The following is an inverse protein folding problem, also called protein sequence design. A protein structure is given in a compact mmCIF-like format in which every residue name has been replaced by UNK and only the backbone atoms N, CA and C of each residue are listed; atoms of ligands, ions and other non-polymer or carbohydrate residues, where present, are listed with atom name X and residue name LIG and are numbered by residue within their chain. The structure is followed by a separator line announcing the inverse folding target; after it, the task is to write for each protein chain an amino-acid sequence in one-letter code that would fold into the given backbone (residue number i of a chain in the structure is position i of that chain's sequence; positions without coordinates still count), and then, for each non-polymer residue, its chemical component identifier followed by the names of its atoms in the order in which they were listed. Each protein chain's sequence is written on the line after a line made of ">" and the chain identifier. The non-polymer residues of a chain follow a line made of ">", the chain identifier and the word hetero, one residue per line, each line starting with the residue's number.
data_IF_549821458190
#
_entry.id   IF_549821458190
#
_cell.length_a   1.000
_cell.length_b   1.000
_cell.length_c   1.000
_cell.angle_alpha   90.00
_cell.angle_beta   90.00
_cell.angle_gamma   90.00
#
_symmetry.space_group_name_H-M   'P 1'
#
loop_
_entity.id
_entity.type
_entity.pdbx_description
1 polymer ?
#
# COMPACT_ATOMS: atom_id res chain seq x y z
N UNK A 1 11.55 -7.46 -7.58
CA UNK A 1 10.85 -6.87 -7.63
C UNK A 1 9.30 -6.86 -7.20
N UNK A 2 9.09 -6.22 -6.33
CA UNK A 2 7.24 -6.01 -5.69
C UNK A 2 6.35 -5.39 -6.62
N UNK A 3 5.83 -6.76 -6.79
CA UNK A 3 4.80 -6.39 -8.23
C UNK A 3 3.17 -5.88 -7.45
N UNK A 4 2.37 -6.70 -6.69
CA UNK A 4 1.69 -6.07 -5.71
C UNK A 4 1.98 -6.99 -4.41
N UNK A 5 0.26 -7.03 -4.00
CA UNK A 5 -0.13 -8.25 -2.70
C UNK A 5 -0.53 -9.29 -3.17
N UNK A 6 -1.07 -10.61 -1.79
CA UNK A 6 -1.62 -11.21 -1.90
C UNK A 6 -2.73 -10.90 -1.24
N UNK A 7 -4.21 -11.02 -1.72
CA UNK A 7 -5.28 -10.58 -0.82
C UNK A 7 -5.74 -12.06 0.25
N UNK A 8 -5.35 -13.63 0.08
CA UNK A 8 -5.69 -14.52 0.67
C UNK A 8 -4.73 -14.80 1.84
N UNK A 9 -3.65 -14.26 1.36
CA UNK A 9 -2.33 -14.79 2.13
C UNK A 9 -1.51 -13.45 2.74
N UNK A 10 -1.14 -13.32 4.23
CA UNK A 10 -0.29 -12.98 4.56
C UNK A 10 1.07 -12.63 3.53
N UNK A 11 1.07 -11.52 2.44
CA UNK A 11 2.37 -11.91 1.26
C UNK A 11 2.03 -10.74 0.70
N UNK A 12 3.72 -10.42 0.07
CA UNK A 12 3.85 -9.93 -1.28
C UNK A 12 4.31 -10.40 -2.00
N UNK A 13 3.69 -10.06 -3.49
CA UNK A 13 4.29 -11.21 -5.11
C UNK A 13 4.98 -10.02 -5.17
N UNK A 14 6.02 -10.80 -5.30
CA UNK A 14 7.70 -10.94 -5.25
C UNK A 14 8.16 -11.28 -6.69
N UNK A 15 8.38 -10.72 -7.70
CA UNK A 15 8.76 -11.06 -9.05
C UNK A 15 10.29 -11.23 -8.66
N UNK A 16 10.87 -12.51 -9.08
CA UNK A 16 12.22 -12.72 -9.36
C UNK A 16 12.70 -12.70 -11.10
N UNK A 17 13.47 -12.03 -11.35
CA UNK A 17 13.50 -11.09 -12.67
C UNK A 17 14.29 -12.47 -13.56
N UNK A 18 15.10 -13.06 -13.13
CA UNK A 18 15.67 -14.13 -13.19
C UNK A 18 14.82 -15.65 -13.78
N UNK A 19 14.73 -16.31 -12.74
CA UNK A 19 13.70 -17.11 -13.03
C UNK A 19 12.13 -17.26 -13.06
N UNK A 20 11.49 -16.02 -13.67
CA UNK A 20 10.68 -15.46 -14.02
C UNK A 20 9.17 -15.65 -12.79
N UNK A 21 10.15 -16.32 -11.74
CA UNK A 21 8.27 -16.27 -10.93
C UNK A 21 8.12 -15.43 -10.11
N UNK A 22 7.03 -15.47 -9.53
CA UNK A 22 6.25 -14.46 -8.74
C UNK A 22 6.40 -15.68 -7.68
N UNK A 23 6.93 -14.84 -6.14
CA UNK A 23 7.01 -15.76 -5.10
C UNK A 23 6.19 -14.85 -4.08
N UNK A 24 5.67 -15.32 -3.23
CA UNK A 24 4.61 -14.79 -2.43
C UNK A 24 5.93 -14.89 -0.64
N UNK A 25 5.95 -13.56 -0.57
CA UNK A 25 6.60 -13.58 1.01
C UNK A 25 6.13 -12.68 2.12
N UNK A 26 6.47 -12.68 3.42
CA UNK A 26 6.47 -11.83 4.60
C UNK A 26 7.79 -10.83 5.02
N UNK A 27 8.95 -11.81 4.40
CA UNK A 27 10.19 -10.86 4.65
C UNK A 27 10.94 -10.67 3.35
N UNK A 28 11.29 -9.14 3.24
CA UNK A 28 11.84 -9.23 1.68
C UNK A 28 13.16 -8.56 3.21
N UNK A 29 13.81 -9.63 2.79
CA UNK A 29 15.40 -9.86 3.23
C UNK A 29 16.55 -8.59 2.40
N UNK A 30 17.33 -8.32 2.47
CA UNK A 30 18.50 -7.85 1.70
C UNK A 30 19.79 -9.03 1.32
N UNK A 31 19.77 -9.00 0.03
CA UNK A 31 20.62 -10.58 -0.43
C UNK A 31 22.54 -9.28 0.26
N UNK A 32 22.27 -8.90 0.77
CA UNK A 32 23.80 -7.97 1.88
C UNK A 32 23.57 -8.69 2.92
N UNK A 33 22.42 -9.50 3.93
CA UNK A 33 22.61 -10.05 5.08
C UNK A 33 23.94 -10.94 4.91
N UNK A 34 24.72 -10.94 6.21
CA UNK A 34 25.41 -11.89 6.54
C UNK A 34 24.66 -13.25 6.80
N UNK A 35 25.28 -14.07 5.72
CA UNK A 35 24.27 -15.78 5.77
C UNK A 35 24.37 -15.46 4.63
N UNK A 36 24.27 -14.92 3.41
CA UNK A 36 23.68 -15.04 2.22
C UNK A 36 24.91 -15.32 1.36
N UNK A 37 26.17 -15.49 1.70
CA UNK A 37 27.37 -15.85 0.41
C UNK A 37 27.61 -16.57 -0.44
N UNK A 38 26.91 -18.13 -0.24
CA UNK A 38 26.28 -18.56 -1.15
C UNK A 38 25.41 -17.95 -2.18
N UNK A 39 24.43 -17.38 -2.18
CA UNK A 39 23.60 -16.83 -3.41
C UNK A 39 24.60 -15.68 -3.90
N UNK A 40 25.55 -15.34 -3.34
CA UNK A 40 26.29 -13.90 -3.76
C UNK A 40 27.62 -14.90 -4.92
N UNK A 41 28.11 -15.84 -4.01
CA UNK A 41 28.87 -16.83 -5.00
C UNK A 41 28.32 -17.49 -6.20
N UNK A 42 26.70 -17.86 -6.37
CA UNK A 42 26.22 -18.38 -7.28
C UNK A 42 25.45 -17.26 -8.36
N UNK A 43 25.44 -16.20 -7.65
CA UNK A 43 24.80 -14.73 -8.77
C UNK A 43 26.07 -14.59 -9.53
N UNK A 44 27.82 -14.49 -8.87
CA UNK A 44 28.80 -14.54 -9.49
C UNK A 44 29.09 -14.95 -10.62
N UNK A 45 28.32 -16.31 -10.89
CA UNK A 45 28.81 -17.58 -11.50
C UNK A 45 27.20 -17.46 -12.59
N UNK A 46 26.25 -16.96 -12.27
CA UNK A 46 25.36 -16.94 -13.32
C UNK A 46 24.92 -15.50 -14.08
N UNK A 47 25.62 -14.77 -13.71
CA UNK A 47 25.49 -13.54 -14.09
C UNK A 47 26.84 -12.03 -14.14
N UNK A 48 27.46 -12.92 -14.99
CA UNK A 48 29.00 -12.21 -15.47
C UNK A 48 29.04 -10.20 -15.21
N UNK A 49 28.21 -9.64 -15.55
CA UNK A 49 28.11 -8.46 -15.68
C UNK A 49 27.53 -8.06 -14.33
N UNK A 50 26.43 -8.71 -13.84
CA UNK A 50 26.26 -7.59 -12.46
C UNK A 50 27.17 -8.03 -11.72
N UNK A 51 27.44 -9.24 -12.01
CA UNK A 51 28.83 -9.81 -10.75
C UNK A 51 29.97 -8.57 -11.21
N UNK A 52 30.34 -8.27 -12.20
CA UNK A 52 31.29 -7.04 -12.27
C UNK A 52 31.15 -5.75 -11.83
N UNK A 53 29.55 -5.68 -12.28
CA UNK A 53 29.30 -4.21 -11.52
C UNK A 53 29.07 -4.18 -10.02
N UNK A 54 28.74 -5.04 -9.57
CA UNK A 54 29.13 -5.54 -7.96
C UNK A 54 30.71 -4.96 -7.73
N UNK A 55 31.38 -5.91 -8.41
CA UNK A 55 32.99 -5.48 -7.99
C UNK A 55 33.55 -4.04 -8.48
N UNK A 56 33.30 -3.81 -9.52
CA UNK A 56 33.29 -2.02 -9.35
C UNK A 56 32.80 -0.93 -8.32
N UNK A 57 31.43 -1.45 -7.44
CA UNK A 57 31.05 -1.11 -6.56
C UNK A 57 31.96 -1.12 -5.57
N UNK A 58 32.30 -2.55 -5.51
CA UNK A 58 33.25 -2.48 -4.16
C UNK A 58 34.42 -1.80 -4.37
N UNK A 59 35.19 -1.95 -5.37
CA UNK A 59 36.20 -1.28 -5.76
C UNK A 59 36.08 0.09 -5.52
N UNK A 60 35.24 0.88 -6.16
CA UNK A 60 34.79 2.52 -6.04
C UNK A 60 34.62 2.68 -4.83
N UNK A 61 33.57 1.96 -4.05
CA UNK A 61 34.03 2.13 -2.19
C UNK A 61 35.43 2.24 -1.48
N UNK A 62 36.04 0.92 -2.30
CA UNK A 62 37.10 1.18 -1.44
C UNK A 62 38.40 1.77 -1.62
N UNK A 63 38.00 2.52 -2.96
CA UNK A 63 39.06 4.02 -3.65
C UNK A 63 38.32 4.90 -2.81
N UNK A 64 37.43 5.14 -2.60
CA UNK A 64 36.71 6.46 -2.15
C UNK A 64 36.70 6.39 -0.58
N UNK A 65 37.17 5.19 0.36
CA UNK A 65 37.70 4.64 1.53
C UNK A 65 39.69 5.24 1.92
N UNK A 66 40.31 4.70 0.92
CA UNK A 66 41.72 4.86 0.60
C UNK A 66 41.68 6.12 0.39
N UNK A 67 41.03 7.22 -0.73
CA UNK A 67 40.88 8.47 -0.51
C UNK A 67 41.12 9.47 0.35
N UNK A 68 39.62 8.70 1.10
CA UNK A 68 39.59 9.39 2.43
C UNK A 68 40.33 9.63 4.09
N UNK A 69 40.90 8.49 3.67
CA UNK A 69 41.98 8.01 4.72
C UNK A 69 43.19 8.85 4.33
N UNK A 70 43.51 8.91 2.80
CA UNK A 70 44.72 9.96 2.71
C UNK A 70 44.44 11.22 2.97
N UNK A 71 42.93 11.80 2.67
CA UNK A 71 42.81 13.27 3.22
C UNK A 71 43.06 13.79 4.23
N UNK A 72 42.81 12.73 5.05
CA UNK A 72 42.86 13.30 6.17
C UNK A 72 44.86 13.47 6.95
N UNK A 73 45.50 13.13 6.30
CA UNK A 73 46.77 13.13 6.32
C UNK A 73 47.54 14.57 6.25
N UNK A 74 47.37 15.66 5.26
CA UNK A 74 47.41 17.01 4.71
C UNK A 74 46.90 18.54 5.17
N UNK A 75 46.80 18.86 6.32
CA UNK A 75 46.39 20.17 6.60
C UNK A 75 47.18 20.93 7.46
N UNK A 76 48.13 21.50 7.21
CA UNK A 76 49.08 22.71 8.07
C UNK A 76 50.12 23.26 7.35
N UNK A 77 49.62 24.47 6.88
CA UNK A 77 50.23 25.81 6.79
C UNK A 77 50.19 25.54 4.70
N UNK A 78 50.67 26.84 4.14
CA UNK A 78 50.83 27.88 4.54
C UNK A 78 50.27 29.13 4.18
N UNK A 79 50.19 30.32 4.22
CA UNK A 79 49.23 31.59 3.64
C UNK A 79 50.51 32.31 3.68
N UNK A 80 50.91 33.02 2.36
CA UNK A 80 51.11 34.03 1.86
C UNK A 80 50.77 33.98 0.01
N UNK A 81 50.45 35.64 0.10
CA UNK A 81 50.62 36.53 -1.08
C UNK A 81 50.81 35.94 -2.85
N UNK A 82 50.05 37.04 -3.41
CA UNK A 82 50.45 37.44 -4.84
C UNK A 82 49.19 36.87 -5.78
N UNK A 83 48.88 37.94 -7.00
CA UNK A 83 49.11 39.02 -7.03
C UNK A 83 47.89 39.39 -7.89
N UNK A 84 48.58 41.23 -8.22
CA UNK A 84 47.61 41.79 -8.98
C UNK A 84 47.52 41.74 -10.80
N UNK A 85 47.04 41.71 -11.63
CA UNK A 85 47.16 42.37 -12.85
C UNK A 85 46.39 41.17 -14.18
N UNK A 86 46.21 41.36 -15.36
CA UNK A 86 45.23 42.82 -16.12
C UNK A 86 44.74 42.52 -17.24
N UNK A 87 44.37 42.83 -18.04
CA UNK A 87 44.07 43.21 -19.50
C UNK A 87 43.93 41.79 -20.30
N UNK A 88 42.37 41.38 -20.76
CA UNK A 88 41.78 41.84 -21.81
C UNK A 88 41.66 40.23 -22.87
N UNK A 89 41.44 39.88 -24.07
CA UNK A 89 40.66 40.50 -24.62
C UNK A 89 39.22 40.26 -25.76
N UNK A 90 38.29 41.33 -26.45
CA UNK A 90 37.61 40.70 -27.34
C UNK A 90 37.16 39.33 -28.31
N UNK A 91 35.79 39.25 -28.84
CA UNK A 91 35.86 37.99 -29.69
C UNK A 91 34.26 37.87 -30.05
N UNK A 92 33.89 38.71 -31.03
CA UNK A 92 31.99 38.23 -31.66
C UNK A 92 33.07 37.59 -32.94
N UNK A 93 32.29 36.91 -34.30
CA UNK A 93 30.51 37.05 -34.28
C UNK A 93 30.34 35.62 -34.88
N UNK A 94 28.71 35.83 -35.22
CA UNK A 94 27.81 34.89 -36.49
C UNK A 94 28.91 34.25 -37.73
N UNK A 95 28.07 33.48 -38.70
CA UNK A 95 26.59 33.10 -38.73
C UNK A 95 26.82 31.67 -39.90
N UNK A 96 25.20 30.99 -39.66
CA UNK A 96 25.14 30.67 -41.32
C UNK A 96 25.65 29.09 -41.85
N UNK A 97 24.94 28.58 -42.86
CA UNK A 97 25.47 27.62 -43.99
C UNK A 97 24.80 26.63 -44.22
N UNK A 98 24.00 26.44 -45.32
CA UNK A 98 23.08 25.43 -45.79
C UNK A 98 23.43 25.06 -47.44
N UNK A 99 23.62 24.48 -48.32
CA UNK A 99 22.48 23.94 -48.92
C UNK A 99 22.16 22.47 -49.35
N UNK A 100 21.32 22.20 -49.94
CA UNK A 100 20.69 20.98 -50.76
C UNK A 100 21.80 20.71 -52.03
N UNK A 101 21.36 19.61 -52.78
CA UNK A 101 20.76 18.26 -52.80
C UNK A 101 21.28 17.29 -53.37
N UNK A 102 21.29 15.85 -54.39
CA UNK A 102 20.24 15.25 -54.88
C UNK A 102 19.93 13.60 -53.96
N UNK A 103 18.64 13.58 -54.25
CA UNK A 103 17.48 13.52 -55.36
C UNK A 103 17.37 12.12 -56.50
N UNK A 104 16.97 10.67 -56.40
CA UNK A 104 16.49 10.20 -57.34
C UNK A 104 15.08 8.76 -56.56
N UNK A 105 14.75 8.75 -57.47
CA UNK A 105 13.11 8.30 -57.58
C UNK A 105 13.16 7.32 -58.04
N UNK A 106 12.07 6.00 -57.84
CA UNK A 106 11.26 5.32 -58.36
C UNK A 106 9.85 4.65 -57.28
N UNK A 107 9.18 4.48 -58.02
CA UNK A 107 7.74 4.52 -57.12
C UNK A 107 7.37 2.47 -57.49
N UNK A 108 6.04 2.60 -56.82
CA UNK A 108 5.01 1.17 -56.90
C UNK A 108 5.51 0.21 -55.63
N UNK A 109 4.60 -0.58 -54.88
CA UNK A 109 2.96 -0.68 -54.79
C UNK A 109 2.42 -0.61 -53.50
N UNK A 110 1.49 -0.09 -53.09
CA UNK A 110 1.13 -0.24 -51.66
C UNK A 110 0.65 -1.62 -51.36
N UNK A 111 0.45 -2.52 -50.29
CA UNK A 111 0.19 -3.98 -49.74
C UNK A 111 -0.21 -3.15 -48.24
N UNK A 112 -2.17 -4.39 -48.10
CA UNK A 112 -2.63 -4.10 -46.94
C UNK A 112 -1.65 -4.41 -45.45
N UNK A 113 -2.16 -3.74 -44.23
CA UNK A 113 -1.86 -3.79 -42.88
C UNK A 113 -1.77 -5.19 -42.68
N UNK A 114 -0.75 -5.26 -41.92
CA UNK A 114 -0.47 -7.13 -41.62
C UNK A 114 -1.18 -6.87 -40.08
N UNK A 115 -2.13 -8.33 -39.77
CA UNK A 115 -2.72 -8.69 -38.84
C UNK A 115 -2.06 -8.50 -37.61
N UNK A 116 -1.62 -8.07 -36.08
CA UNK A 116 -0.71 -8.38 -34.98
C UNK A 116 -0.47 -10.04 -34.92
N UNK A 117 1.12 -10.19 -35.19
CA UNK A 117 0.98 -11.87 -34.63
C UNK A 117 0.96 -12.13 -32.92
N UNK A 118 0.12 -12.61 -33.15
CA UNK A 118 -0.92 -13.33 -32.05
C UNK A 118 -0.05 -14.29 -31.11
N UNK A 119 1.05 -13.64 -30.08
CA UNK A 119 2.59 -14.51 -29.67
C UNK A 119 2.11 -15.82 -29.11
N UNK A 120 2.09 -17.28 -29.65
CA UNK A 120 1.46 -18.52 -29.45
C UNK A 120 2.63 -19.10 -27.85
N UNK A 121 2.35 -18.61 -26.68
CA UNK A 121 2.52 -19.12 -25.46
C UNK A 121 2.87 -20.72 -25.95
N UNK A 122 4.14 -21.21 -25.70
CA UNK A 122 4.89 -22.04 -25.80
C UNK A 122 4.40 -22.81 -24.24
N UNK A 123 3.41 -24.22 -24.11
CA UNK A 123 3.07 -24.92 -22.81
C UNK A 123 4.20 -25.78 -22.56
N UNK A 124 4.80 -25.01 -21.33
CA UNK A 124 6.34 -25.67 -21.19
C UNK A 124 5.59 -26.41 -19.98
N UNK A 125 6.00 -28.32 -19.81
CA UNK A 125 5.33 -28.99 -18.89
C UNK A 125 5.20 -28.62 -17.42
N UNK A 126 3.62 -28.97 -16.97
CA UNK A 126 3.07 -28.98 -15.57
C UNK A 126 4.49 -30.19 -15.42
N UNK A 127 5.50 -29.22 -14.15
CA UNK A 127 5.26 -29.69 -12.83
C UNK A 127 4.96 -29.21 -11.57
N UNK A 128 3.88 -30.08 -11.43
CA UNK A 128 2.65 -29.20 -10.35
C UNK A 128 3.52 -30.51 -9.12
N UNK A 129 4.19 -29.45 -8.01
CA UNK A 129 4.13 -30.38 -7.32
C UNK A 129 2.51 -30.18 -6.32
N UNK A 130 2.46 -31.75 -5.49
CA UNK A 130 0.89 -31.37 -5.69
C UNK A 130 1.31 -30.98 -3.93
N UNK A 131 1.07 -29.58 -4.25
CA UNK A 131 0.48 -29.18 -3.07
C UNK A 131 -0.91 -29.03 -2.78
N UNK A 132 -1.19 -30.22 -1.87
CA UNK A 132 -2.79 -30.59 -1.47
C UNK A 132 -3.68 -29.46 -0.76
N UNK A 133 -4.35 -29.33 -1.86
CA UNK A 133 -5.35 -28.22 -1.70
C UNK A 133 -6.19 -29.24 -0.41
N UNK A 134 -6.17 -28.54 0.37
CA UNK A 134 -7.19 -28.61 1.67
C UNK A 134 -8.73 -27.66 0.99
N UNK A 135 -9.73 -28.44 0.77
CA UNK A 135 -10.66 -28.18 -0.23
C UNK A 135 -11.73 -27.27 1.43
N UNK A 136 -11.12 -26.55 1.74
CA UNK A 136 -12.01 -25.59 2.43
C UNK A 136 -13.03 -24.73 1.56
N UNK A 137 -14.05 -24.34 1.79
CA UNK A 137 -15.02 -23.93 0.91
C UNK A 137 -14.50 -22.76 1.02
N UNK A 138 -15.56 -22.02 -0.45
CA UNK A 138 -15.22 -20.66 -0.73
C UNK A 138 -15.78 -19.94 0.57
N UNK A 139 -15.12 -18.59 0.89
CA UNK A 139 -15.83 -17.81 2.24
C UNK A 139 -17.17 -17.64 1.65
N UNK A 140 -18.07 -17.77 3.04
CA UNK A 140 -18.99 -17.49 2.74
C UNK A 140 -19.99 -15.75 2.43
N UNK A 141 -20.29 -15.81 1.12
CA UNK A 141 -21.00 -14.15 0.77
C UNK A 141 -22.08 -13.88 1.71
N UNK A 142 -22.68 -14.16 2.45
CA UNK A 142 -23.94 -13.24 3.70
C UNK A 142 -23.74 -13.90 4.88
N UNK A 143 -24.02 -13.25 5.48
CA UNK A 143 -24.63 -14.16 7.05
C UNK A 143 -24.95 -15.53 6.78
N UNK A 144 -26.34 -15.53 6.62
CA UNK A 144 -27.00 -16.67 6.14
C UNK A 144 -26.00 -17.95 5.88
N UNK A 145 -25.19 -17.69 4.48
CA UNK A 145 -24.34 -18.72 4.44
C UNK A 145 -23.27 -18.89 6.06
N UNK A 146 -22.86 -18.35 6.49
CA UNK A 146 -22.01 -18.61 7.06
C UNK A 146 -22.51 -19.36 8.65
N UNK A 147 -23.83 -18.78 8.94
CA UNK A 147 -24.65 -19.67 9.69
C UNK A 147 -24.79 -20.64 9.44
N UNK A 148 -25.12 -21.33 8.03
CA UNK A 148 -25.43 -22.45 7.67
C UNK A 148 -24.44 -23.33 7.54
N UNK A 149 -23.11 -22.57 7.53
CA UNK A 149 -21.64 -23.57 7.21
C UNK A 149 -21.09 -24.33 8.65
N UNK A 150 -20.91 -25.44 8.15
CA UNK A 150 -19.87 -26.43 8.74
C UNK A 150 -19.17 -25.22 10.31
N UNK A 151 -18.56 -24.18 10.04
CA UNK A 151 -17.82 -23.11 10.80
C UNK A 151 -18.40 -22.33 11.42
N UNK A 152 -19.56 -22.43 11.60
CA UNK A 152 -20.98 -21.59 11.72
C UNK A 152 -20.13 -20.88 13.23
N UNK A 153 -19.77 -21.66 14.16
CA UNK A 153 -18.84 -21.72 15.84
C UNK A 153 -17.52 -20.34 14.81
N UNK A 154 -16.46 -20.82 14.28
CA UNK A 154 -16.26 -19.48 13.88
C UNK A 154 -16.10 -18.27 13.62
N UNK A 155 -16.62 -18.33 12.49
CA UNK A 155 -17.51 -17.31 12.27
C UNK A 155 -18.37 -16.26 12.96
N UNK A 156 -19.17 -16.92 13.83
CA UNK A 156 -19.87 -16.72 15.37
C UNK A 156 -19.01 -15.91 15.96
N UNK A 157 -17.98 -16.79 16.67
CA UNK A 157 -16.58 -16.19 17.11
C UNK A 157 -16.34 -14.78 16.56
N UNK A 158 -16.06 -14.98 15.13
CA UNK A 158 -15.04 -13.63 14.53
C UNK A 158 -15.54 -12.10 14.14
N UNK A 159 -17.46 -12.86 14.17
CA UNK A 159 -18.34 -11.50 14.17
C UNK A 159 -18.62 -11.01 15.33
N UNK A 160 -18.17 -11.67 16.47
CA UNK A 160 -18.37 -10.83 17.92
C UNK A 160 -16.97 -10.31 18.76
N UNK A 161 -16.08 -10.91 18.06
CA UNK A 161 -14.80 -10.38 18.01
C UNK A 161 -14.67 -9.01 17.50
N UNK A 162 -15.58 -8.39 15.80
CA UNK A 162 -15.75 -7.11 15.33
C UNK A 162 -16.43 -6.55 16.51
N UNK A 163 -18.11 -7.14 16.66
CA UNK A 163 -18.83 -6.37 17.63
C UNK A 163 -17.83 -5.41 18.65
N UNK A 164 -17.69 -6.72 19.53
CA UNK A 164 -16.89 -6.04 20.57
C UNK A 164 -15.48 -4.82 20.33
N UNK A 165 -14.86 -5.33 19.35
CA UNK A 165 -14.09 -4.22 18.97
C UNK A 165 -14.48 -2.91 18.00
N UNK A 166 -15.92 -3.12 17.91
CA UNK A 166 -16.33 -1.45 17.22
C UNK A 166 -16.95 -0.64 18.59
N UNK A 167 -17.66 -1.67 19.35
CA UNK A 167 -17.84 -1.24 20.98
C UNK A 167 -16.95 -0.63 21.75
N UNK A 168 -15.62 -1.47 21.67
CA UNK A 168 -14.57 -0.65 22.23
C UNK A 168 -13.81 0.35 21.82
N UNK A 169 -14.29 0.87 20.70
CA UNK A 169 -13.78 1.59 20.06
C UNK A 169 -14.69 2.78 19.83
N UNK A 170 -16.34 2.91 20.80
CA UNK A 170 -16.90 3.86 20.87
C UNK A 170 -17.75 4.61 19.49
N UNK A 171 -17.62 3.27 18.40
CA UNK A 171 -18.19 3.88 16.73
C UNK A 171 -19.39 4.05 16.68
N UNK A 172 -20.42 3.56 17.77
CA UNK A 172 -21.89 4.15 17.70
C UNK A 172 -22.22 4.04 18.94
N UNK A 173 -22.96 4.54 19.33
CA UNK A 173 -24.50 4.51 20.54
C UNK A 173 -25.72 3.75 19.99
N UNK A 174 -26.16 3.33 20.63
CA UNK A 174 -27.25 2.83 20.75
C UNK A 174 -28.96 4.07 21.00
N UNK A 175 -30.00 4.59 19.71
CA UNK A 175 -30.66 5.82 19.83
C UNK A 175 -31.42 4.85 20.06
N UNK A 176 -32.71 5.51 20.73
CA UNK A 176 -34.17 4.79 20.09
C UNK A 176 -34.43 5.71 18.73
N UNK A 177 -34.66 5.25 17.41
CA UNK A 177 -35.41 5.20 16.56
C UNK A 177 -35.58 6.76 15.64
N UNK A 178 -35.19 7.33 15.28
CA UNK A 178 -36.12 8.77 15.38
C UNK A 178 -36.99 8.35 14.29
N UNK A 179 -38.47 8.75 14.32
CA UNK A 179 -39.22 9.20 13.15
C UNK A 179 -39.15 9.69 12.12
N UNK A 180 -39.59 8.92 11.00
CA UNK A 180 -39.26 9.11 9.34
C UNK A 180 -37.52 9.10 9.00
N UNK A 181 -36.55 8.78 10.24
CA UNK A 181 -35.05 8.86 10.30
C UNK A 181 -35.01 8.01 8.88
N UNK A 182 -34.05 8.32 7.81
CA UNK A 182 -33.21 6.80 6.70
C UNK A 182 -32.30 6.65 7.81
N UNK A 183 -32.17 4.89 7.71
CA UNK A 183 -31.15 3.76 8.31
C UNK A 183 -30.58 3.56 7.14
N UNK A 184 -29.03 3.74 7.02
CA UNK A 184 -28.44 2.29 6.17
C UNK A 184 -28.41 0.98 6.64
N UNK A 185 -28.62 0.25 5.88
CA UNK A 185 -28.12 -1.06 6.34
C UNK A 185 -26.52 -1.39 6.56
N UNK A 186 -26.39 -2.68 7.07
CA UNK A 186 -25.40 -3.44 7.54
C UNK A 186 -25.24 -4.40 6.99
N UNK A 187 -24.13 -5.04 6.32
CA UNK A 187 -23.67 -6.41 5.58
C UNK A 187 -22.18 -7.27 6.29
N UNK A 188 -21.88 -8.81 7.13
CA UNK A 188 -21.08 -8.66 7.01
C UNK A 188 -20.78 -9.73 5.89
N UNK A 189 -18.86 -9.07 6.06
CA UNK A 189 -18.01 -9.12 5.15
C UNK A 189 -17.07 -10.43 5.51
N UNK A 190 -16.83 -11.40 4.86
CA UNK A 190 -16.46 -13.03 5.77
C UNK A 190 -14.92 -13.20 4.91
N UNK A 191 -14.12 -13.32 5.43
CA UNK A 191 -12.73 -13.82 4.67
C UNK A 191 -11.58 -14.64 5.59
N UNK A 192 -11.37 -15.91 5.15
CA UNK A 192 -10.73 -16.71 5.99
C UNK A 192 -9.29 -15.89 5.27
N UNK A 193 -8.21 -16.34 6.63
CA UNK A 193 -7.14 -15.59 6.66
C UNK A 193 -5.69 -17.10 6.50
N UNK A 194 -5.35 -16.68 5.64
CA UNK A 194 -4.36 -18.03 5.51
C UNK A 194 -2.51 -17.32 5.67
N UNK A 195 -1.97 -18.08 6.20
CA UNK A 195 -0.55 -18.00 6.36
C UNK A 195 0.23 -17.95 4.58
N UNK A 196 1.65 -18.41 4.75
CA UNK A 196 2.30 -18.17 3.16
C UNK A 196 2.14 -19.74 3.09
N UNK A 197 2.77 -20.71 3.88
CA UNK A 197 2.74 -22.13 3.77
C UNK A 197 0.92 -22.72 3.39
N UNK A 198 -0.10 -21.56 3.19
CA UNK A 198 -1.87 -22.01 2.75
C UNK A 198 -2.73 -22.39 4.01
N UNK A 199 -2.09 -22.63 5.46
CA UNK A 199 -2.07 -22.55 6.55
C UNK A 199 -3.53 -22.18 6.88
N UNK A 200 -4.53 -22.27 7.64
CA UNK A 200 -5.45 -21.36 8.31
C UNK A 200 -4.49 -20.64 9.73
N UNK A 201 -4.78 -19.62 9.04
CA UNK A 201 -4.20 -18.21 10.52
C UNK A 201 -5.51 -18.39 11.35
N UNK A 202 -6.62 -17.48 10.80
CA UNK A 202 -7.58 -17.85 11.24
C UNK A 202 -8.70 -17.27 10.38
N UNK A 203 -10.07 -17.17 10.91
CA UNK A 203 -11.36 -16.68 10.23
C UNK A 203 -11.08 -15.17 10.38
N UNK A 204 -11.90 -14.00 9.95
CA UNK A 204 -11.92 -12.57 9.94
C UNK A 204 -13.83 -12.27 9.57
N UNK A 205 -14.65 -12.25 10.32
CA UNK A 205 -15.71 -11.24 9.65
C UNK A 205 -15.66 -9.70 10.05
N UNK A 206 -16.44 -8.97 9.23
CA UNK A 206 -16.41 -7.37 9.20
C UNK A 206 -17.48 -6.94 8.99
N UNK A 207 -18.00 -6.09 9.76
CA UNK A 207 -19.66 -5.58 10.03
C UNK A 207 -18.91 -4.15 8.83
N UNK A 208 -19.79 -3.93 7.86
CA UNK A 208 -19.61 -3.05 6.69
C UNK A 208 -21.27 -2.32 6.64
N UNK A 209 -21.24 -0.97 6.34
CA UNK A 209 -21.74 -0.47 6.01
C UNK A 209 -22.20 -0.37 4.44
N UNK A 210 -23.71 -0.22 4.18
CA UNK A 210 -23.87 -0.49 2.86
C UNK A 210 -23.98 1.26 2.11
N UNK A 211 -23.06 1.45 2.25
CA UNK A 211 -22.55 3.32 1.41
C UNK A 211 -23.24 3.21 -0.34
N UNK A 212 -23.34 2.18 -0.93
CA UNK A 212 -24.51 2.12 -1.67
C UNK A 212 -25.82 2.44 -1.66
N UNK A 213 -26.12 2.68 -0.25
CA UNK A 213 -27.50 3.63 0.22
C UNK A 213 -27.23 5.03 0.64
N UNK A 214 -26.01 5.42 0.24
CA UNK A 214 -25.79 6.60 1.03
C UNK A 214 -26.40 7.93 -0.09
N UNK A 215 -26.18 8.68 0.37
CA UNK A 215 -26.56 9.95 -0.48
C UNK A 215 -26.41 11.13 -0.31
N UNK A 216 -25.95 12.21 -1.39
CA UNK A 216 -25.26 12.91 -1.87
C UNK A 216 -25.79 14.23 -1.11
N UNK A 217 -24.85 15.03 -0.09
CA UNK A 217 -25.55 16.64 0.41
C UNK A 217 -26.20 16.01 1.83
N UNK A 218 -26.82 14.55 2.14
CA UNK A 218 -27.29 13.90 3.20
C UNK A 218 -26.32 13.04 3.88
N UNK A 219 -25.78 12.43 3.73
CA UNK A 219 -24.87 11.14 4.14
C UNK A 219 -23.27 11.09 4.00
N UNK A 220 -22.99 12.18 2.79
CA UNK A 220 -21.70 12.60 2.59
C UNK A 220 -21.86 13.61 1.62
N UNK A 221 -20.52 14.63 1.99
CA UNK A 221 -19.95 15.36 0.56
C UNK A 221 -19.01 15.14 0.28
N UNK A 222 -17.91 15.13 0.22
CA UNK A 222 -16.59 14.62 -0.36
C UNK A 222 -16.22 12.57 0.66
N UNK A 223 -15.98 12.13 -0.57
CA UNK A 223 -15.49 10.56 -0.94
C UNK A 223 -13.87 10.79 -1.13
N UNK A 224 -13.42 11.64 -1.89
CA UNK A 224 -11.79 11.84 -2.46
C UNK A 224 -11.03 11.08 -1.69
N UNK A 225 -10.17 10.10 -1.48
CA UNK A 225 -8.84 9.20 -1.01
C UNK A 225 -7.40 9.74 -1.86
N UNK A 226 -6.40 10.09 -1.81
CA UNK A 226 -5.57 9.59 -2.55
C UNK A 226 -4.57 8.36 -2.20
N UNK A 227 -3.78 7.62 -2.85
CA UNK A 227 -3.26 6.68 -2.34
C UNK A 227 -1.34 7.30 -2.95
N UNK A 228 -0.39 6.19 -2.12
CA UNK A 228 0.67 6.91 -2.99
C UNK A 228 1.01 6.32 -4.30
N UNK A 229 2.00 6.82 -4.62
CA UNK A 229 2.08 6.95 -6.06
C UNK A 229 2.84 5.63 -6.58
N UNK A 230 2.66 4.43 -7.36
CA UNK A 230 4.25 3.46 -8.01
C UNK A 230 5.31 3.94 -7.88
N UNK A 231 5.43 5.32 -8.43
CA UNK A 231 6.73 5.98 -8.36
C UNK A 231 7.23 6.06 -7.16
N UNK A 232 6.14 6.84 -6.18
CA UNK A 232 6.87 7.07 -4.72
C UNK A 232 6.95 5.93 -3.64
N UNK A 233 6.21 4.49 -4.00
CA UNK A 233 6.97 3.43 -3.61
C UNK A 233 8.03 2.32 -3.79
N UNK A 234 8.09 2.99 -5.58
CA UNK A 234 9.62 2.37 -5.60
C UNK A 234 10.46 3.16 -5.50
N UNK A 235 11.09 4.27 -4.97
CA UNK A 235 11.65 5.79 -4.10
C UNK A 235 11.63 4.66 -2.67
N UNK A 236 10.52 4.82 -2.41
CA UNK A 236 10.82 4.31 -0.56
C UNK A 236 11.43 3.16 -0.56
N UNK A 237 11.49 2.01 -1.91
CA UNK A 237 12.07 1.18 -1.61
C UNK A 237 13.69 0.82 -2.15
N UNK A 238 13.78 1.82 -2.93
CA UNK A 238 15.17 1.90 -3.54
C UNK A 238 16.24 2.92 -2.50
N UNK A 239 15.32 4.00 -1.94
CA UNK A 239 16.38 4.05 -0.40
C UNK A 239 16.79 3.30 0.43
N UNK A 240 15.08 2.20 0.89
CA UNK A 240 15.57 1.14 1.84
C UNK A 240 17.31 0.77 1.02
N UNK A 241 16.96 0.01 0.02
CA UNK A 241 18.12 -0.43 -0.71
C UNK A 241 19.17 0.18 -0.71
N UNK A 242 19.35 1.42 -0.82
CA UNK A 242 20.32 2.33 -1.07
C UNK A 242 21.06 2.53 0.12
N UNK A 243 20.53 2.56 1.31
CA UNK A 243 20.91 2.76 2.42
C UNK A 243 20.65 1.75 3.65
N UNK A 244 20.57 0.39 3.10
CA UNK A 244 20.41 -0.08 3.79
C UNK A 244 19.47 -0.41 5.14
N UNK A 245 18.23 0.04 4.97
CA UNK A 245 17.39 0.44 6.14
C UNK A 245 16.19 -0.93 5.81
N UNK A 246 16.09 -1.65 6.44
CA UNK A 246 14.56 -1.75 5.91
C UNK A 246 12.96 -1.52 6.23
N UNK A 247 12.54 -1.68 4.88
CA UNK A 247 11.26 -0.82 4.46
C UNK A 247 10.01 -1.89 4.93
N UNK A 248 9.31 -1.14 5.82
CA UNK A 248 8.02 -2.00 6.15
C UNK A 248 6.81 -1.45 5.50
N UNK A 249 5.89 -2.43 5.73
CA UNK A 249 4.46 -2.02 4.93
C UNK A 249 3.89 -2.69 6.10
N UNK A 250 2.98 -2.52 7.00
CA UNK A 250 1.83 -3.07 7.63
C UNK A 250 0.75 -2.64 7.65
N UNK A 251 -0.52 -2.95 7.58
CA UNK A 251 -2.06 -2.89 7.52
C UNK A 251 -2.73 -2.57 8.87
N UNK A 252 -2.40 -0.97 9.20
CA UNK A 252 -3.15 -0.63 11.05
C UNK A 252 -4.71 -0.90 10.71
N UNK A 253 -4.91 -1.89 12.22
CA UNK A 253 -6.11 -2.58 12.73
C UNK A 253 -7.23 -2.07 12.45
N UNK A 254 -8.31 -1.77 12.20
CA UNK A 254 -9.60 -0.90 12.12
C UNK A 254 -8.90 1.02 12.06
N UNK A 255 -8.62 0.84 11.21
CA UNK A 255 -8.48 2.57 10.89
C UNK A 255 -9.42 3.18 10.36
N UNK A 256 -10.28 2.59 9.87
CA UNK A 256 -11.76 3.42 9.75
C UNK A 256 -12.13 4.16 10.95
N UNK A 257 -12.95 2.83 11.89
CA UNK A 257 -13.11 2.89 13.02
C UNK A 257 -12.28 3.89 14.04
N UNK A 258 -11.18 4.05 13.67
CA UNK A 258 -10.32 4.84 14.82
C UNK A 258 -10.42 6.52 14.71
N UNK A 259 -11.43 7.12 13.37
CA UNK A 259 -11.54 8.49 12.90
C UNK A 259 -12.91 8.64 13.37
N UNK A 260 -13.13 10.34 13.42
CA UNK A 260 -14.49 10.62 14.30
C UNK A 260 -15.14 10.84 12.57
N UNK A 261 -16.26 10.37 12.42
CA UNK A 261 -17.14 10.99 11.61
C UNK A 261 -17.06 12.86 11.26
N UNK A 262 -17.53 13.25 10.01
CA UNK A 262 -18.19 14.33 10.08
C UNK A 262 -19.25 14.92 10.78
N UNK A 263 -18.70 15.58 12.05
CA UNK A 263 -19.38 16.33 13.02
C UNK A 263 -20.72 16.70 12.35
N UNK A 264 -21.24 17.89 10.96
CA UNK A 264 -22.39 18.09 10.66
C UNK A 264 -23.67 16.80 10.16
N UNK A 265 -23.05 15.70 9.42
CA UNK A 265 -23.49 14.39 9.08
C UNK A 265 -24.15 13.36 10.34
N UNK A 266 -25.34 13.56 10.32
CA UNK A 266 -25.79 12.02 10.71
C UNK A 266 -26.18 11.24 10.63
N UNK A 267 -25.19 10.02 10.66
CA UNK A 267 -25.78 8.77 9.68
C UNK A 267 -26.07 7.33 11.04
N UNK A 268 -27.08 7.12 10.97
CA UNK A 268 -28.11 6.61 11.06
C UNK A 268 -27.93 4.27 10.79
N UNK A 269 -27.79 3.99 11.21
CA UNK A 269 -27.59 1.95 11.17
C UNK A 269 -28.66 1.57 11.50
N UNK A 270 -28.99 0.32 10.85
CA UNK A 270 -29.78 -0.50 11.09
C UNK A 270 -29.18 -1.37 12.38
N UNK A 271 -29.61 -1.92 13.64
CA UNK A 271 -29.01 -3.09 14.27
C UNK A 271 -28.97 -4.15 13.65
N UNK A 272 -27.59 -4.81 13.49
CA UNK A 272 -27.60 -6.08 12.85
C UNK A 272 -27.84 -6.83 13.70
N UNK A 273 -28.41 -8.63 12.84
CA UNK A 273 -29.38 -9.38 13.09
C UNK A 273 -28.38 -10.13 14.12
N UNK A 274 -27.15 -10.09 14.21
CA UNK A 274 -25.81 -11.01 15.08
C UNK A 274 -25.31 -10.08 16.35
N UNK A 275 -26.25 -8.80 16.62
CA UNK A 275 -26.22 -7.90 17.59
C UNK A 275 -27.39 -8.13 19.10
N UNK A 276 -27.36 -8.67 20.08
CA UNK A 276 -28.56 -8.58 20.85
C UNK A 276 -28.00 -7.12 21.39
N UNK A 277 -29.08 -6.75 22.04
CA UNK A 277 -29.30 -5.50 22.69
C UNK A 277 -30.04 -5.93 24.21
N UNK A 278 -29.41 -5.17 25.32
CA UNK A 278 -29.64 -5.28 26.45
C UNK A 278 -31.45 -4.91 26.97
N UNK A 279 -32.16 -5.44 27.69
CA UNK A 279 -33.04 -5.09 28.05
C UNK A 279 -33.35 -3.85 28.89
N UNK A 280 -32.10 -3.42 29.87
CA UNK A 280 -31.97 -2.27 30.34
C UNK A 280 -31.58 -1.09 29.76
N UNK A 281 -31.06 -1.24 28.29
CA UNK A 281 -30.69 -0.42 27.05
C UNK A 281 -31.86 -0.06 26.59
N UNK A 282 -33.02 -0.72 26.45
CA UNK A 282 -34.06 -0.56 25.92
C UNK A 282 -35.24 0.46 26.95
N UNK A 283 -34.51 0.11 27.88
CA UNK A 283 -35.65 0.75 29.01
C UNK A 283 -35.60 1.50 29.36
N UNK A 284 -34.02 2.55 29.23
CA UNK A 284 -33.59 3.90 29.04
C UNK A 284 -33.52 4.33 28.04
N UNK A 285 -34.00 3.70 27.24
CA UNK A 285 -34.24 4.23 25.77
C UNK A 285 -35.55 4.67 25.98
N UNK A 286 -36.36 4.23 26.42
CA UNK A 286 -38.28 4.30 26.81
C UNK A 286 -38.97 3.52 25.83
N UNK A 287 -37.67 2.25 24.71
CA UNK A 287 -38.76 1.76 23.45
C UNK A 287 -39.12 0.23 23.85
N UNK A 288 -40.10 -0.30 23.15
CA UNK A 288 -40.62 -1.68 23.80
C UNK A 288 -40.02 -2.79 23.04
N UNK A 289 -39.18 -2.06 21.97
CA UNK A 289 -37.99 -3.98 21.34
C UNK A 289 -37.07 -3.19 20.75
N UNK A 290 -36.20 -3.96 20.23
CA UNK A 290 -34.89 -3.56 19.14
C UNK A 290 -35.32 -3.18 17.90
N UNK A 291 -36.26 -3.14 17.68
CA UNK A 291 -36.82 -2.55 15.82
C UNK A 291 -37.31 -1.34 16.48
N UNK A 292 -37.23 -0.45 17.16
CA UNK A 292 -37.91 0.65 17.64
C UNK A 292 -35.82 1.24 18.43
N UNK A 293 -35.18 0.99 18.11
CA UNK A 293 -33.85 1.58 18.02
C UNK A 293 -32.83 1.49 16.73
N UNK A 294 -31.72 2.23 16.38
CA UNK A 294 -31.04 2.69 15.44
C UNK A 294 -29.33 2.91 16.18
N UNK A 295 -28.47 2.25 15.71
CA UNK A 295 -26.85 2.84 15.69
C UNK A 295 -26.83 4.26 15.28
N UNK A 296 -26.68 4.80 16.09
CA UNK A 296 -26.03 6.37 15.54
C UNK A 296 -24.52 6.60 15.50
N UNK A 297 -24.15 6.24 13.88
CA UNK A 297 -22.28 6.46 14.04
C UNK A 297 -21.60 7.71 14.54
N UNK A 298 -20.61 7.58 15.93
CA UNK A 298 -19.99 8.26 16.59
C UNK A 298 -18.41 8.14 15.45
N UNK A 299 -18.06 7.17 14.82
CA UNK A 299 -16.92 7.24 14.18
C UNK A 299 -17.01 6.78 12.63
N UNK A 300 -16.17 6.78 12.10
CA UNK A 300 -16.70 5.70 10.75
C UNK A 300 -16.55 4.57 10.28
N UNK A 301 -17.21 3.76 10.15
CA UNK A 301 -17.39 2.59 9.48
C UNK A 301 -16.41 1.94 8.16
N UNK A 302 -16.13 1.12 8.23
CA UNK A 302 -16.24 0.26 6.81
C UNK A 302 -17.70 0.20 5.89
N UNK A 303 -17.19 0.65 4.60
CA UNK A 303 -18.14 0.59 3.50
C UNK A 303 -19.02 2.11 3.09
N UNK A 304 -18.75 2.73 3.87
CA UNK A 304 -19.00 4.33 3.73
C UNK A 304 -18.14 4.80 2.55
N UNK A 305 -18.91 5.72 2.12
CA UNK A 305 -18.03 6.21 0.52
C UNK A 305 -17.34 7.40 1.25
N UNK A 306 -17.07 7.90 2.40
CA UNK A 306 -16.39 9.18 2.69
C UNK A 306 -14.85 7.96 3.94
N UNK A 307 -14.89 6.98 4.17
CA UNK A 307 -14.21 6.54 5.27
C UNK A 307 -12.32 6.57 4.74
N UNK A 308 -11.85 6.51 3.31
CA UNK A 308 -10.83 6.35 2.90
C UNK A 308 -10.69 7.82 3.31
N UNK A 309 -11.21 8.79 3.06
CA UNK A 309 -11.28 10.28 3.47
C UNK A 309 -10.82 10.72 4.72
N UNK A 310 -11.53 9.62 5.40
CA UNK A 310 -11.61 10.49 7.01
C UNK A 310 -10.26 9.58 7.58
N UNK A 311 -10.06 8.77 7.12
CA UNK A 311 -8.38 7.99 7.51
C UNK A 311 -7.26 8.88 6.82
N UNK A 312 -7.54 9.17 5.68
CA UNK A 312 -6.13 9.96 5.11
C UNK A 312 -6.43 11.19 5.67
N UNK A 313 -7.57 12.31 6.24
CA UNK A 313 -7.46 13.41 7.26
C UNK A 313 -6.42 13.08 8.42
N UNK A 314 -7.22 11.88 9.05
CA UNK A 314 -6.87 11.51 10.67
C UNK A 314 -5.42 10.99 10.60
N UNK A 315 -5.07 10.22 9.28
CA UNK A 315 -3.51 9.33 9.15
C UNK A 315 -2.90 11.24 9.60
N UNK A 316 -3.26 12.21 7.95
CA UNK A 316 -2.64 13.20 8.25
C UNK A 316 -2.22 13.82 9.42
N UNK A 317 -3.28 14.28 10.03
CA UNK A 317 -3.13 15.15 11.62
C UNK A 317 -2.27 14.18 12.17
N UNK A 318 -2.25 12.93 12.42
CA UNK A 318 -1.07 12.61 13.13
C UNK A 318 -0.21 12.34 13.04
N UNK A 319 -0.07 12.05 11.58
CA UNK A 319 1.72 12.14 11.07
C UNK A 319 2.57 13.43 11.24
N UNK A 320 1.88 14.91 10.88
CA UNK A 320 1.86 15.99 11.22
C UNK A 320 2.48 16.32 12.88
N UNK A 321 1.73 15.81 13.83
CA UNK A 321 1.50 15.55 14.88
C UNK A 321 2.96 15.09 15.74
N UNK A 322 3.28 13.83 14.80
CA UNK A 322 4.79 13.21 14.99
C UNK A 322 5.73 14.11 14.55
N UNK A 323 6.10 15.20 13.70
CA UNK A 323 6.74 15.97 13.23
C UNK A 323 7.32 15.70 11.84
N UNK A 324 6.34 14.83 10.96
CA UNK A 324 6.12 14.24 9.85
C UNK A 324 5.83 15.99 8.83
N UNK A 325 6.75 15.81 7.49
CA UNK A 325 6.32 16.89 6.86
C UNK A 325 5.38 16.05 5.88
N UNK A 326 4.64 16.39 4.79
CA UNK A 326 4.48 16.12 3.54
C UNK A 326 4.72 16.49 2.42
N UNK A 327 5.48 15.34 1.35
CA UNK A 327 5.73 15.67 0.12
C UNK A 327 4.96 16.44 -0.81
N UNK A 328 5.41 17.31 -1.22
CA UNK A 328 4.57 18.32 -2.39
C UNK A 328 4.49 17.50 -3.58
N UNK A 329 5.15 16.55 -4.52
CA UNK A 329 4.56 16.03 -4.82
C UNK A 329 3.64 14.86 -5.21
N UNK A 330 3.45 14.17 -3.83
CA UNK A 330 3.21 13.10 -3.50
C UNK A 330 2.23 13.25 -2.18
N UNK A 331 0.63 13.70 -2.02
CA UNK A 331 0.10 13.74 -0.84
C UNK A 331 -0.22 12.62 0.23
N UNK A 332 0.40 11.69 -0.57
CA UNK A 332 0.24 10.04 0.61
C UNK A 332 1.34 9.67 1.01
N UNK A 333 2.81 10.50 0.89
CA UNK A 333 4.00 10.32 1.07
C UNK A 333 4.46 11.42 2.14
N UNK A 334 5.18 11.20 3.05
CA UNK A 334 5.92 12.15 4.25
C UNK A 334 7.56 11.62 5.04
N UNK A 335 7.87 12.49 4.84
CA UNK A 335 9.60 12.55 5.59
C UNK A 335 9.65 12.89 7.03
N UNK A 336 10.33 13.09 7.85
CA UNK A 336 10.75 12.81 8.70
C UNK A 336 12.66 12.85 9.05
N UNK A 337 13.37 14.02 9.32
CA UNK A 337 14.44 13.46 9.11
C UNK A 337 15.41 15.16 9.51
N UNK A 338 16.58 15.12 9.69
CA UNK A 338 17.20 16.38 10.52
C UNK A 338 18.54 16.06 9.35
N UNK A 339 18.77 15.52 8.20
CA UNK A 339 19.40 15.37 7.20
C UNK A 339 20.86 13.86 7.34
N UNK A 340 20.94 13.59 9.08
CA UNK A 340 21.88 12.79 9.18
C UNK A 340 20.58 11.19 9.02
N UNK A 341 19.64 11.90 9.64
CA UNK A 341 18.33 10.71 9.67
C UNK A 341 16.93 10.69 8.75
N UNK A 342 16.53 10.11 8.34
CA UNK A 342 15.58 10.16 7.29
C UNK A 342 14.68 8.98 7.66
N UNK A 343 13.36 9.34 8.07
CA UNK A 343 12.53 8.56 8.01
C UNK A 343 11.35 9.00 6.81
N UNK A 344 10.99 7.94 5.98
CA UNK A 344 10.11 8.20 4.87
C UNK A 344 8.80 6.95 5.31
N UNK A 345 7.60 7.40 5.14
CA UNK A 345 6.17 6.91 5.35
C UNK A 345 5.56 7.14 3.76
N UNK A 346 4.81 6.05 3.73
CA UNK A 346 3.96 6.46 2.17
C UNK A 346 2.82 5.78 2.70
N UNK A 347 1.56 5.94 2.58
CA UNK A 347 0.44 5.21 2.89
C UNK A 347 -0.73 4.81 1.64
N UNK A 348 -1.21 3.87 1.10
CA UNK A 348 -2.15 2.93 0.71
C UNK A 348 -3.06 2.97 1.44
N UNK A 349 -4.13 2.60 0.71
CA UNK A 349 -5.52 1.92 1.13
C UNK A 349 -6.11 1.13 -0.19
N UNK A 350 -6.48 0.13 0.40
CA UNK A 350 -7.50 -1.17 -0.19
C UNK A 350 -8.84 -0.98 0.46
N UNK A 351 -10.00 -1.06 -0.82
CA UNK A 351 -11.45 -1.07 -0.52
C UNK A 351 -12.02 -2.24 -0.23
N UNK A 352 -12.74 -2.78 0.40
CA UNK A 352 -12.89 -3.83 1.01
C UNK A 352 -14.35 -4.08 -0.03
N UNK A 353 -14.09 -4.44 -1.40
CA UNK A 353 -14.79 -5.62 -2.23
C UNK A 353 -15.03 -6.76 -2.04
#
# INVERSE_FOLDING_TARGET
>A
MIIGKDDETKGYKVYLPHDRIVIVTQHVQTLNAPGNEQQQAQLRREDPELGRAVQEREEALRRKERVAARGKGKKRSKRSKRSKAKISKEGNETMEGAPEAEAQHQEHVPHPPAEPTRMRTRNTGRKHVPVAMASFSEDPKNYTEAMNSDRVADWSKAMAEEISALEANNTWEIVAKPRHAKLLHSKWVFKTKKHVDGTLERFKARLVACGNEQEYGVDYVDTFSAALEGLSARIVLALSRKYNVPARHEGVPNAYVRTEKEPDLEILLHVPRSMTVNTETLADLGVANERQIALRLRKSLYGLKQSGRLWALHLRKTLLKLGFEQCYTDSCAYKRGNGSDLTVVGYTWTTCS
#
